data_IF_549511512864
#
_entry.id   IF_549511512864
#
_cell.length_a   1.000
_cell.length_b   1.000
_cell.length_c   1.000
_cell.angle_alpha   90.00
_cell.angle_beta   90.00
_cell.angle_gamma   90.00
#
_symmetry.space_group_name_H-M   'P 1'
#
loop_
_entity.id
_entity.type
_entity.pdbx_description
1 polymer ?
#
# COMPACT_ATOMS: atom_id res chain seq x y z
N UNK A 1 11.24 19.66 5.65
CA UNK A 1 10.13 20.26 5.07
C UNK A 1 10.22 19.75 3.44
N UNK A 2 10.62 19.83 2.67
CA UNK A 2 10.75 19.25 1.50
C UNK A 2 11.15 18.00 1.29
N UNK A 3 11.78 17.34 2.25
CA UNK A 3 11.96 15.86 1.88
C UNK A 3 10.90 15.01 2.90
N UNK A 4 10.04 15.26 3.42
CA UNK A 4 8.71 15.20 3.56
C UNK A 4 7.82 15.28 2.32
N UNK A 5 7.65 16.43 1.93
CA UNK A 5 6.65 16.83 0.79
C UNK A 5 7.25 15.57 -0.62
N UNK A 6 8.74 15.66 -0.78
CA UNK A 6 8.80 14.51 -1.66
C UNK A 6 8.10 13.23 -1.25
N UNK A 7 8.63 12.52 0.26
CA UNK A 7 8.39 11.32 0.26
C UNK A 7 6.86 10.86 0.06
N UNK A 8 5.83 12.47 0.23
CA UNK A 8 4.58 12.41 -0.08
C UNK A 8 4.57 12.02 -1.35
N UNK A 9 4.56 12.98 -2.40
CA UNK A 9 4.88 13.15 -3.63
C UNK A 9 5.02 11.43 -3.83
N UNK A 10 6.00 10.92 -3.69
CA UNK A 10 6.78 9.77 -4.31
C UNK A 10 5.66 8.00 -3.61
N UNK A 11 5.24 8.29 -2.85
CA UNK A 11 4.40 7.76 -2.30
C UNK A 11 2.92 7.16 -2.81
N UNK A 12 2.32 8.87 -2.95
CA UNK A 12 1.35 8.60 -3.73
C UNK A 12 1.24 8.53 -5.52
N UNK A 13 2.64 8.77 -5.91
CA UNK A 13 2.78 7.98 -6.91
C UNK A 13 3.25 6.61 -7.36
N UNK A 14 3.95 6.26 -6.26
CA UNK A 14 3.41 4.69 -6.55
C UNK A 14 2.57 3.96 -6.13
N UNK A 15 1.39 4.63 -5.30
CA UNK A 15 0.20 4.09 -4.92
C UNK A 15 -0.63 4.19 -6.25
N UNK A 16 -0.66 5.15 -6.91
CA UNK A 16 -1.09 5.66 -8.33
C UNK A 16 -0.59 4.42 -9.44
N UNK A 17 1.03 4.36 -9.71
CA UNK A 17 1.27 3.29 -10.09
C UNK A 17 1.02 1.73 -9.99
N UNK A 18 1.13 1.27 -8.97
CA UNK A 18 0.31 0.46 -8.30
C UNK A 18 -0.74 -0.26 -8.58
N UNK A 19 -2.28 0.73 -8.57
CA UNK A 19 -3.73 0.59 -8.79
C UNK A 19 -3.57 0.73 -10.36
N UNK A 20 -2.48 1.58 -11.17
CA UNK A 20 -2.71 1.62 -12.73
C UNK A 20 -2.30 -0.07 -13.04
N UNK A 21 -1.38 -0.54 -12.46
CA UNK A 21 -0.08 -1.98 -12.55
C UNK A 21 -1.42 -3.12 -12.63
N UNK A 22 -2.13 -3.29 -11.61
CA UNK A 22 -2.86 -3.99 -10.89
C UNK A 22 -3.80 -4.32 -12.09
N UNK A 23 -4.60 -3.31 -12.43
CA UNK A 23 -5.79 -2.78 -12.77
C UNK A 23 -5.51 -3.15 -14.39
N UNK A 24 -4.12 -3.55 -14.67
CA UNK A 24 -3.75 -4.40 -16.19
C UNK A 24 -3.55 -5.95 -15.93
N UNK A 25 -3.35 -6.31 -14.90
CA UNK A 25 -2.72 -7.65 -14.40
C UNK A 25 -1.36 -7.91 -14.50
N UNK A 26 -0.80 -6.85 -14.06
CA UNK A 26 0.87 -6.70 -14.20
C UNK A 26 1.64 -6.35 -12.24
N UNK A 27 0.64 -8.08 -11.85
CA UNK A 27 0.96 -8.22 -10.51
C UNK A 27 2.22 -8.19 -9.67
N UNK A 28 3.38 -8.78 -10.42
CA UNK A 28 4.53 -8.66 -10.33
C UNK A 28 5.13 -6.38 -10.30
N UNK A 29 4.84 -6.21 -11.04
CA UNK A 29 5.18 -4.77 -11.03
C UNK A 29 4.14 -4.20 -9.48
N UNK A 30 3.10 -4.36 -9.45
CA UNK A 30 1.71 -3.73 -8.79
C UNK A 30 2.62 -3.89 -6.84
N UNK A 31 3.25 -5.38 -7.32
CA UNK A 31 4.08 -5.73 -6.39
C UNK A 31 5.55 -4.91 -5.88
N UNK A 32 6.10 -4.66 -6.62
CA UNK A 32 7.22 -3.49 -6.84
C UNK A 32 6.53 -2.01 -6.51
N UNK A 33 5.74 -1.44 -6.57
CA UNK A 33 5.03 -0.41 -6.56
C UNK A 33 4.36 -0.03 -5.04
N UNK A 34 3.89 -1.24 -4.28
CA UNK A 34 3.65 -1.39 -3.15
C UNK A 34 4.68 -0.98 -2.10
N UNK A 35 5.97 -1.90 -2.53
CA UNK A 35 6.98 -1.88 -1.45
C UNK A 35 7.35 -0.63 -1.84
N UNK A 36 8.00 0.31 -2.90
CA UNK A 36 7.74 1.83 -3.15
C UNK A 36 7.26 2.35 -2.47
N UNK A 37 5.53 2.10 -2.03
CA UNK A 37 4.87 3.43 -1.52
C UNK A 37 5.38 3.57 -0.33
N UNK A 38 5.30 1.96 0.37
CA UNK A 38 5.48 1.53 1.81
C UNK A 38 7.33 1.92 2.25
N UNK A 39 8.01 1.81 1.66
CA UNK A 39 9.45 2.29 1.93
C UNK A 39 9.34 4.49 2.16
N UNK A 40 8.91 5.10 1.25
CA UNK A 40 8.28 6.29 1.27
C UNK A 40 7.70 6.87 2.84
N UNK A 41 6.23 5.74 2.74
CA UNK A 41 5.66 5.81 4.06
C UNK A 41 6.58 5.78 5.36
N UNK A 42 7.51 4.71 5.39
CA UNK A 42 8.24 4.20 6.76
C UNK A 42 9.56 5.86 6.04
N UNK A 43 9.73 6.27 5.79
CA UNK A 43 10.31 7.75 5.73
C UNK A 43 9.58 8.85 5.90
N UNK A 44 8.45 8.89 5.25
CA UNK A 44 7.96 10.08 6.21
C UNK A 44 7.40 9.86 7.37
N UNK A 45 6.80 8.78 7.87
CA UNK A 45 6.52 8.43 9.11
C UNK A 45 7.75 9.06 10.66
N UNK A 46 8.79 8.55 9.68
CA UNK A 46 10.24 8.55 11.03
C UNK A 46 10.41 10.10 11.46
N UNK A 47 10.46 10.91 10.05
CA UNK A 47 10.25 12.55 10.71
C UNK A 47 8.87 12.89 10.74
N UNK A 48 8.47 12.61 11.17
CA UNK A 48 6.45 12.74 11.49
C UNK A 48 6.94 13.55 12.79
N UNK A 49 6.20 14.31 13.57
CA UNK A 49 5.85 15.03 14.85
C UNK A 49 5.40 13.91 15.56
N UNK A 50 5.62 13.33 17.03
CA UNK A 50 4.88 12.68 17.55
C UNK A 50 3.40 12.66 17.98
N UNK A 51 3.16 13.89 18.28
CA UNK A 51 1.17 14.15 17.98
C UNK A 51 0.58 14.01 17.01
N UNK A 52 1.27 14.01 15.39
CA UNK A 52 0.48 13.51 14.62
C UNK A 52 0.72 12.00 13.78
N UNK A 53 2.19 11.42 14.45
CA UNK A 53 2.53 9.92 14.27
C UNK A 53 1.13 9.20 14.04
N UNK A 54 0.57 8.83 15.44
CA UNK A 54 -0.90 8.61 15.56
C UNK A 54 -1.71 8.72 14.51
N UNK A 55 -2.10 9.54 14.22
CA UNK A 55 -3.04 10.07 13.06
C UNK A 55 -2.94 9.72 11.72
N UNK A 56 -1.91 9.73 11.40
CA UNK A 56 -0.82 9.48 10.00
C UNK A 56 -0.94 7.66 9.51
N UNK A 57 -0.31 7.17 10.72
CA UNK A 57 -0.48 5.78 11.34
C UNK A 57 -2.09 5.14 11.08
N UNK A 58 -3.19 5.51 11.47
CA UNK A 58 -4.46 4.91 11.58
C UNK A 58 -5.00 5.57 9.83
N UNK A 59 -4.67 6.80 9.51
CA UNK A 59 -4.86 6.94 8.04
C UNK A 59 -4.38 5.83 7.11
N UNK A 60 -3.63 5.78 7.21
CA UNK A 60 -2.38 4.27 6.14
C UNK A 60 -3.04 3.07 6.68
N UNK A 61 -3.64 2.99 7.84
CA UNK A 61 -4.31 1.24 7.89
C UNK A 61 -5.58 1.81 7.49
N UNK A 62 -6.69 2.37 7.21
CA UNK A 62 -7.51 2.44 6.37
C UNK A 62 -7.74 2.79 5.08
N UNK A 63 -6.13 3.30 4.38
CA UNK A 63 -6.05 3.30 2.77
C UNK A 63 -5.94 1.93 2.63
N UNK A 64 -4.80 1.19 3.63
CA UNK A 64 -4.53 -0.13 3.04
C UNK A 64 -5.43 -0.95 2.99
N UNK A 65 -6.72 -0.87 3.85
CA UNK A 65 -8.17 -1.73 3.97
C UNK A 65 -8.19 -1.60 2.93
N UNK A 66 -8.78 -0.38 2.56
CA UNK A 66 -9.54 0.07 1.83
C UNK A 66 -9.16 -0.65 0.29
N UNK A 67 -8.00 -0.07 -0.05
CA UNK A 67 -6.79 -0.70 -1.20
C UNK A 67 -7.33 -2.23 -0.92
N UNK A 68 -6.82 -3.09 -0.53
CA UNK A 68 -7.07 -4.59 0.29
C UNK A 68 -8.50 -4.86 -0.45
N UNK A 69 -9.93 -4.46 -0.17
CA UNK A 69 -11.21 -4.24 -0.43
C UNK A 69 -11.15 -3.99 -1.80
N UNK A 70 -10.15 -3.47 -2.68
CA UNK A 70 -10.43 -2.96 -3.95
C UNK A 70 -10.12 -4.22 -4.93
N UNK A 71 -8.64 -4.62 -4.43
CA UNK A 71 -8.28 -5.64 -4.93
C UNK A 71 -9.11 -7.12 -4.79
N UNK A 72 -10.05 -7.48 -3.62
CA UNK A 72 -10.64 -8.74 -3.51
C UNK A 72 -11.97 -8.27 -4.45
N UNK A 73 -12.48 -7.22 -4.52
CA UNK A 73 -13.73 -6.91 -5.43
C UNK A 73 -13.10 -6.92 -6.50
N UNK A 74 -12.19 -7.02 -7.47
CA UNK A 74 -11.59 -6.85 -8.67
C UNK A 74 -11.08 -8.04 -9.12
N UNK A 75 -10.44 -8.95 -8.03
CA UNK A 75 -10.35 -10.62 -7.84
C UNK A 75 -11.70 -11.31 -8.33
N UNK A 76 -12.50 -11.21 -7.40
CA UNK A 76 -13.97 -11.41 -7.98
C UNK A 76 -14.45 -11.20 -8.78
N UNK A 77 -14.57 -9.84 -9.47
CA UNK A 77 -14.52 -9.75 -10.83
C UNK A 77 -14.22 -10.49 -11.72
N UNK A 78 -13.01 -10.93 -11.66
CA UNK A 78 -12.42 -11.53 -12.67
C UNK A 78 -12.27 -13.06 -12.66
N UNK A 79 -13.09 -13.17 -12.20
CA UNK A 79 -13.51 -14.99 -11.89
C UNK A 79 -12.88 -15.90 -12.55
N UNK A 80 -12.65 -15.84 -14.31
CA UNK A 80 -11.38 -16.56 -14.66
C UNK A 80 -10.31 -16.71 -15.08
N UNK A 81 -9.89 -15.92 -14.46
CA UNK A 81 -8.05 -15.66 -14.29
C UNK A 81 -7.83 -15.95 -13.16
N UNK A 82 -7.23 -16.84 -12.87
CA UNK A 82 -6.98 -17.39 -11.22
C UNK A 82 -5.84 -16.07 -11.31
N UNK A 83 -4.84 -15.86 -11.57
CA UNK A 83 -3.78 -15.02 -11.58
C UNK A 83 -4.48 -13.58 -10.58
N UNK A 84 -5.41 -12.76 -10.97
CA UNK A 84 -6.05 -11.94 -10.61
C UNK A 84 -6.52 -12.45 -9.23
N UNK A 85 -6.89 -13.51 -8.87
CA UNK A 85 -6.94 -13.55 -7.57
C UNK A 85 -5.85 -14.47 -6.77
N UNK A 86 -4.76 -14.50 -7.17
CA UNK A 86 -3.65 -14.64 -6.41
C UNK A 86 -2.80 -13.33 -6.10
N UNK A 87 -3.04 -12.51 -6.76
CA UNK A 87 -2.14 -11.30 -7.34
C UNK A 87 -3.01 -10.02 -6.00
N UNK A 88 -3.90 -10.55 -5.51
CA UNK A 88 -5.09 -9.60 -5.14
C UNK A 88 -4.90 -10.46 -3.12
N UNK A 89 -5.10 -11.66 -3.58
CA UNK A 89 -4.39 -12.06 -2.36
C UNK A 89 -3.25 -11.67 -1.20
N UNK A 90 -2.24 -12.11 -2.39
CA UNK A 90 -1.06 -11.74 -2.17
C UNK A 90 -0.97 -10.32 -1.35
N UNK A 91 -1.16 -9.78 -2.20
CA UNK A 91 -1.40 -8.15 -2.00
C UNK A 91 -2.08 -7.71 -0.42
N UNK A 92 -3.10 -8.13 -0.51
CA UNK A 92 -3.65 -8.29 1.12
C UNK A 92 -2.98 -8.72 2.16
N UNK A 93 -2.20 -9.71 2.08
CA UNK A 93 -1.74 -10.12 3.27
C UNK A 93 -0.34 -9.97 3.34
N UNK A 94 -0.04 -9.14 2.37
CA UNK A 94 1.56 -8.56 2.33
C UNK A 94 0.73 -7.08 3.44
N UNK A 95 -0.24 -6.52 2.69
CA UNK A 95 -0.98 -5.07 3.42
C UNK A 95 -1.18 -5.90 4.73
N UNK A 96 -1.65 -6.97 5.67
CA UNK A 96 -1.80 -7.36 7.02
C UNK A 96 -0.81 -7.16 7.82
N UNK A 97 0.60 -8.37 6.74
CA UNK A 97 1.84 -8.00 7.48
C UNK A 97 2.55 -6.98 7.64
N UNK A 98 2.70 -6.53 6.85
CA UNK A 98 2.96 -4.80 7.33
C UNK A 98 2.35 -4.02 8.07
N UNK A 99 1.16 -4.40 8.22
CA UNK A 99 0.10 -3.30 9.74
C UNK A 99 1.02 -4.28 10.61
N UNK A 100 0.83 -5.26 10.62
CA UNK A 100 1.17 -6.31 12.15
C UNK A 100 2.77 -5.40 12.36
N UNK A 101 3.81 -5.42 11.30
CA UNK A 101 5.20 -5.26 11.50
C UNK A 101 5.00 -3.47 11.95
N UNK A 102 4.24 -2.64 11.47
CA UNK A 102 4.41 -1.49 12.28
C UNK A 102 3.74 -1.43 13.66
N UNK A 103 2.65 -2.34 14.24
CA UNK A 103 2.56 -2.17 15.34
C UNK A 103 3.75 -3.08 16.22
N UNK A 104 4.34 -3.47 15.86
CA UNK A 104 5.29 -4.56 16.53
C UNK A 104 6.56 -3.57 16.69
N UNK A 105 6.96 -3.18 16.03
CA UNK A 105 8.32 -1.79 15.54
C UNK A 105 8.60 -0.22 16.57
N UNK A 106 6.98 0.32 16.56
CA UNK A 106 6.52 1.38 17.32
C UNK A 106 5.75 1.16 18.29
#
# INVERSE_FOLDING_TARGET
MLINLISILLMAGFIYALVANFRRGNYAYSFVMYVGAVIFYANFYHRLAHGWAFWVMLLMILLSASLAILFVYRAIECQDNRHHYWGAVALSALTLLLALLFSLVL
#
